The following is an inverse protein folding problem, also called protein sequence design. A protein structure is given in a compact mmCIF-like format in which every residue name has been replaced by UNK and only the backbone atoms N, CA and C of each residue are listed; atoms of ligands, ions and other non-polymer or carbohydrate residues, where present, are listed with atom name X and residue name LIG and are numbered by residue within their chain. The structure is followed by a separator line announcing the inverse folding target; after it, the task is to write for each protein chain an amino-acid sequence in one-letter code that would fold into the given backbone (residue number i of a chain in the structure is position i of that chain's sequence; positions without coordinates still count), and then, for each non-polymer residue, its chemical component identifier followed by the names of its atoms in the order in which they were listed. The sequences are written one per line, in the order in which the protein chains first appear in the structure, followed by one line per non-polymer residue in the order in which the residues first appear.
data_IF_908443659780
#
_entry.id   IF_908443659780
#
_cell.length_a   1.000
_cell.length_b   1.000
_cell.length_c   1.000
_cell.angle_alpha   90.00
_cell.angle_beta   90.00
_cell.angle_gamma   90.00
#
_symmetry.space_group_name_H-M   'P 1'
#
loop_
_entity.id
_entity.type
_entity.pdbx_description
1 polymer ?
#
# COMPACT_ATOMS: atom_id res chain seq x y z
N UNK A 1 -8.16 3.25 -25.87
CA UNK A 1 -6.55 3.57 -24.77
C UNK A 1 -6.06 1.93 -25.20
N UNK A 2 -4.67 2.44 -26.19
CA UNK A 2 -4.18 1.06 -26.31
C UNK A 2 -2.54 0.84 -25.53
N UNK A 3 -2.16 0.85 -23.98
CA UNK A 3 -1.36 0.63 -23.50
C UNK A 3 -1.99 -0.68 -22.56
N UNK A 4 -0.03 -1.47 -22.23
CA UNK A 4 -0.53 -2.48 -21.11
C UNK A 4 -1.13 -2.15 -20.05
N UNK A 5 -1.68 -3.23 -19.25
CA UNK A 5 -2.50 -2.93 -17.75
C UNK A 5 -1.19 -2.10 -16.65
N UNK A 6 -0.20 -1.98 -17.17
CA UNK A 6 1.19 -1.41 -16.39
C UNK A 6 0.93 0.49 -16.54
N UNK A 7 1.15 0.30 -17.64
CA UNK A 7 0.85 1.64 -18.38
C UNK A 7 -0.45 2.41 -18.12
N UNK A 8 -1.66 1.53 -17.78
CA UNK A 8 -3.02 1.96 -17.80
C UNK A 8 -2.98 2.56 -16.71
N UNK A 9 -2.52 1.53 -15.44
CA UNK A 9 -2.29 2.17 -13.75
C UNK A 9 -1.72 3.17 -13.49
N UNK A 10 -0.40 3.16 -14.11
CA UNK A 10 0.66 4.23 -14.24
C UNK A 10 0.07 5.91 -14.40
N UNK A 11 -0.53 5.58 -16.04
CA UNK A 11 -2.14 6.88 -16.33
C UNK A 11 -2.74 6.84 -15.07
N UNK A 12 -3.52 5.91 -14.17
CA UNK A 12 -4.55 6.21 -13.69
C UNK A 12 -3.37 7.03 -12.01
N UNK A 13 -2.71 6.30 -12.00
CA UNK A 13 -1.60 7.27 -10.79
C UNK A 13 -1.67 8.69 -11.09
N UNK A 14 -0.71 9.10 -12.56
CA UNK A 14 -0.46 10.14 -13.10
C UNK A 14 -2.15 11.70 -12.78
N UNK A 15 -3.31 11.01 -13.15
CA UNK A 15 -4.22 11.34 -12.90
C UNK A 15 -5.22 11.70 -11.20
N UNK A 16 -4.26 10.85 -10.41
CA UNK A 16 -4.31 11.15 -9.10
C UNK A 16 -3.34 11.59 -8.34
N UNK A 17 -2.65 12.38 -9.21
CA UNK A 17 -1.14 12.76 -7.97
C UNK A 17 -0.56 11.91 -7.72
N UNK A 18 -0.40 11.03 -7.92
CA UNK A 18 0.53 10.10 -7.05
C UNK A 18 1.83 9.72 -7.78
N UNK A 19 2.78 9.85 -7.31
CA UNK A 19 3.67 10.06 -8.34
C UNK A 19 4.96 8.51 -8.10
N UNK A 20 4.69 8.17 -7.08
CA UNK A 20 5.20 6.39 -6.90
C UNK A 20 3.97 5.46 -6.80
N UNK A 21 4.79 4.74 -7.98
CA UNK A 21 3.68 3.45 -8.23
C UNK A 21 4.85 2.21 -8.54
N UNK A 22 4.73 0.76 -7.65
CA UNK A 22 5.36 -0.09 -7.69
C UNK A 22 4.45 -1.51 -8.03
N UNK A 23 5.38 -2.58 -8.33
CA UNK A 23 4.22 -3.75 -8.87
C UNK A 23 5.62 -5.09 -7.86
N UNK A 24 4.45 -5.71 -7.39
CA UNK A 24 5.32 -7.15 -6.80
C UNK A 24 4.37 -8.11 -6.71
N UNK A 25 4.79 -9.90 -7.74
CA UNK A 25 4.22 -10.40 -7.88
C UNK A 25 3.84 -11.26 -6.03
N UNK A 26 2.60 -11.80 -6.21
CA UNK A 26 2.30 -12.32 -5.07
C UNK A 26 3.51 -13.31 -4.21
N UNK A 27 3.92 -13.92 -5.42
CA UNK A 27 5.32 -15.44 -5.20
C UNK A 27 5.99 -14.38 -4.06
N UNK A 28 6.53 -13.21 -4.60
CA UNK A 28 7.68 -12.65 -4.06
C UNK A 28 7.91 -13.08 -2.18
N UNK A 29 6.36 -13.31 -1.63
CA UNK A 29 6.60 -13.18 -0.31
C UNK A 29 7.05 -14.78 -0.15
N UNK A 30 6.92 -15.50 -0.93
CA UNK A 30 7.23 -17.04 -0.38
C UNK A 30 8.85 -17.46 -0.10
N UNK A 31 9.83 -16.39 -0.81
CA UNK A 31 11.11 -16.49 -0.37
C UNK A 31 11.77 -15.50 0.41
N UNK A 32 12.28 -15.35 2.04
CA UNK A 32 12.41 -14.68 2.60
C UNK A 32 13.46 -14.16 2.21
N UNK A 33 13.80 -12.57 1.99
CA UNK A 33 15.39 -12.18 1.56
C UNK A 33 16.09 -11.03 3.04
N UNK A 34 15.58 -11.38 4.28
CA UNK A 34 15.57 -10.96 5.47
C UNK A 34 15.44 -10.93 6.70
N UNK A 35 15.30 -11.48 7.78
CA UNK A 35 15.09 -11.16 8.68
C UNK A 35 14.37 -9.82 9.56
N UNK A 36 13.62 -9.87 10.24
CA UNK A 36 12.61 -10.70 10.48
C UNK A 36 11.14 -10.94 9.37
N UNK A 37 10.74 -11.64 8.83
CA UNK A 37 10.37 -11.59 7.50
C UNK A 37 8.83 -11.79 7.42
N UNK A 38 7.67 -11.69 6.59
CA UNK A 38 6.49 -11.59 7.00
C UNK A 38 5.79 -13.04 6.94
N UNK A 39 4.85 -13.08 8.00
CA UNK A 39 4.56 -14.48 8.07
C UNK A 39 3.26 -14.80 7.61
N UNK A 40 3.44 -16.09 7.21
CA UNK A 40 2.45 -17.08 6.06
C UNK A 40 1.11 -16.09 6.32
N UNK A 41 0.43 -16.19 7.16
CA UNK A 41 -0.71 -16.02 7.22
C UNK A 41 -1.31 -14.06 7.36
N UNK A 42 -0.21 -13.37 6.90
CA UNK A 42 -0.28 -12.25 6.63
C UNK A 42 0.31 -12.02 5.26
N UNK A 43 0.46 -12.74 4.58
CA UNK A 43 1.08 -12.71 3.16
C UNK A 43 -0.09 -12.13 1.81
N UNK A 44 0.08 -11.55 1.07
CA UNK A 44 -0.71 -11.64 -0.15
C UNK A 44 -2.15 -12.52 -0.20
N UNK A 45 -1.13 -14.19 -0.57
CA UNK A 45 -2.01 -15.54 -0.79
C UNK A 45 -3.09 -15.64 0.50
N UNK A 46 -2.21 -15.35 1.41
CA UNK A 46 -3.34 -15.47 2.91
C UNK A 46 -4.62 -14.62 3.17
N UNK A 47 -4.16 -13.89 2.44
CA UNK A 47 -5.15 -12.24 2.34
C UNK A 47 -6.75 -12.60 1.33
N UNK A 48 -6.01 -13.11 0.22
CA UNK A 48 -7.08 -13.08 -1.18
C UNK A 48 -5.91 -14.11 -1.38
N UNK A 49 -6.63 -15.97 -1.63
CA UNK A 49 -5.99 -16.49 -2.54
C UNK A 49 -5.57 -16.71 -4.09
N UNK A 50 -6.15 -16.17 -4.51
CA UNK A 50 -6.18 -15.48 -5.82
C UNK A 50 -5.82 -14.40 -6.71
N UNK A 51 -4.44 -14.08 -5.89
CA UNK A 51 -3.72 -12.62 -5.89
C UNK A 51 -2.46 -12.88 -6.83
N UNK A 52 -2.40 -12.60 -8.02
CA UNK A 52 -1.35 -12.47 -8.69
C UNK A 52 -0.47 -11.25 -8.51
N UNK A 53 -0.53 -10.07 -8.14
CA UNK A 53 0.21 -8.65 -8.30
C UNK A 53 -0.14 -7.91 -6.66
N UNK A 54 0.70 -7.45 -6.25
CA UNK A 54 0.58 -6.48 -5.03
C UNK A 54 0.56 -5.32 -5.87
N UNK A 55 -0.11 -3.67 -5.67
CA UNK A 55 0.39 -3.14 -6.64
C UNK A 55 0.30 -1.71 -5.37
N UNK A 56 1.55 -1.08 -5.21
CA UNK A 56 1.84 -0.53 -4.15
C UNK A 56 1.73 1.12 -4.42
N UNK A 57 1.16 2.15 -3.57
CA UNK A 57 1.18 3.30 -4.30
C UNK A 57 2.25 4.15 -3.16
N UNK A 58 3.04 5.27 -3.38
CA UNK A 58 3.60 6.06 -2.51
C UNK A 58 3.12 7.46 -2.61
N UNK A 59 3.25 8.10 -1.63
CA UNK A 59 3.06 10.11 -1.33
C UNK A 59 3.75 10.24 -0.79
N UNK A 60 4.98 11.14 -0.84
CA UNK A 60 5.91 11.71 -0.15
C UNK A 60 5.43 12.46 0.53
N UNK A 61 5.48 13.01 1.78
CA UNK A 61 5.17 13.29 2.79
C UNK A 61 6.27 14.55 2.75
N UNK A 62 5.90 15.92 3.38
CA UNK A 62 7.53 16.63 3.02
C UNK A 62 8.09 16.95 4.21
N UNK A 63 9.54 16.55 3.67
CA UNK A 63 10.47 16.49 5.23
C UNK A 63 10.60 17.97 5.76
N UNK A 64 10.03 19.54 5.81
CA UNK A 64 9.71 19.98 6.80
C UNK A 64 8.80 20.01 7.94
N UNK A 65 7.68 19.07 7.38
CA UNK A 65 6.46 18.75 8.01
C UNK A 65 6.95 17.70 9.37
N UNK A 66 7.37 16.63 8.43
CA UNK A 66 7.80 15.26 9.09
C UNK A 66 9.22 16.01 10.27
N UNK A 67 10.01 17.09 10.28
CA UNK A 67 10.89 18.14 11.32
C UNK A 67 10.42 18.69 12.65
N UNK A 68 8.64 18.99 12.18
CA UNK A 68 7.64 19.53 13.67
C UNK A 68 6.85 18.11 14.17
N UNK A 69 7.49 16.76 14.22
CA UNK A 69 7.16 16.15 14.72
C UNK A 69 7.80 15.63 16.33
N UNK A 70 6.86 16.20 17.63
CA UNK A 70 5.07 15.48 17.33
C UNK A 70 5.10 17.26 17.20
N UNK A 71 4.19 17.04 16.34
CA UNK A 71 3.01 18.55 16.07
C UNK A 71 1.58 18.20 16.12
N UNK A 72 0.93 19.12 16.43
CA UNK A 72 -0.66 18.65 15.73
C UNK A 72 -0.60 19.22 14.10
N UNK A 73 0.17 20.13 13.79
CA UNK A 73 0.36 20.35 11.80
C UNK A 73 1.34 18.69 11.27
N UNK A 74 2.07 18.49 11.86
CA UNK A 74 2.63 16.91 11.87
C UNK A 74 1.40 15.98 11.68
N UNK A 75 0.33 15.98 12.55
CA UNK A 75 -0.37 15.31 13.02
C UNK A 75 -1.87 15.39 11.60
N UNK A 76 -2.18 16.33 11.58
CA UNK A 76 -3.45 16.59 10.80
C UNK A 76 -2.73 16.60 9.19
N UNK A 77 -1.58 16.98 8.93
CA UNK A 77 -1.03 16.35 7.43
C UNK A 77 -0.93 14.98 7.17
N UNK A 78 -0.38 14.26 8.16
CA UNK A 78 -0.16 12.59 8.11
C UNK A 78 -1.63 12.33 7.95
N UNK A 79 -3.09 12.79 8.59
CA UNK A 79 -3.77 12.42 8.71
C UNK A 79 -4.64 12.23 7.18
N UNK A 80 -4.44 13.63 6.47
CA UNK A 80 -4.94 14.02 5.21
C UNK A 80 -3.73 12.83 4.06
N UNK A 81 -2.37 13.07 4.30
CA UNK A 81 -1.93 11.74 3.32
C UNK A 81 -2.34 10.54 3.19
N UNK A 82 -2.55 10.26 4.53
CA UNK A 82 -3.28 8.78 4.73
C UNK A 82 -4.34 8.36 4.19
N UNK A 83 -5.46 9.30 4.33
CA UNK A 83 -7.11 9.52 3.74
C UNK A 83 -6.66 9.70 2.09
N UNK A 84 -5.94 10.58 1.54
CA UNK A 84 -5.15 10.20 -0.08
C UNK A 84 -4.63 8.57 -0.50
N UNK A 85 -3.98 7.96 0.51
CA UNK A 85 -3.44 7.28 -0.14
C UNK A 85 -4.58 5.85 -0.07
N UNK A 86 -5.85 5.92 1.07
CA UNK A 86 -6.91 5.27 1.07
C UNK A 86 -8.03 5.39 0.08
N UNK A 87 -8.01 6.65 0.25
CA UNK A 87 -9.05 7.14 -1.63
C UNK A 87 -8.68 6.92 -2.29
N UNK A 88 -7.18 6.80 -3.07
CA UNK A 88 -6.87 6.62 -3.81
C UNK A 88 -6.50 4.98 -4.69
N UNK A 89 -6.18 4.50 -3.06
CA UNK A 89 -6.02 2.65 -3.72
C UNK A 89 -7.50 2.64 -4.00
N UNK A 90 -8.27 3.23 -3.49
CA UNK A 90 -9.93 2.73 -3.70
C UNK A 90 -10.40 3.34 -5.09
N UNK A 91 -10.20 3.83 -5.76
CA UNK A 91 -10.13 4.39 -6.87
C UNK A 91 -9.69 3.45 -7.84
N UNK A 92 -7.92 3.31 -7.44
CA UNK A 92 -7.19 2.11 -8.41
C UNK A 92 -7.97 0.86 -8.04
N UNK A 93 -8.42 0.59 -7.60
CA UNK A 93 -9.27 -0.73 -7.29
C UNK A 93 -10.34 -0.96 -8.36
N UNK A 94 -11.40 0.48 -8.22
CA UNK A 94 -12.47 0.58 -8.53
C UNK A 94 -12.47 0.89 -10.54
N UNK A 95 -11.28 1.47 -10.96
CA UNK A 95 -11.08 1.56 -11.90
C UNK A 95 -10.92 -0.23 -12.57
N UNK A 96 -9.53 -0.66 -12.02
CA UNK A 96 -9.37 -2.24 -12.27
C UNK A 96 -10.41 -3.33 -12.11
N UNK A 97 -11.39 -3.11 -11.44
CA UNK A 97 -12.24 -3.89 -11.57
C UNK A 97 -13.65 -3.51 -12.83
N UNK A 98 -13.59 -2.10 -12.67
CA UNK A 98 -14.50 -1.51 -14.36
C UNK A 98 -13.95 -2.11 -15.63
N UNK A 99 -12.44 -2.51 -15.36
CA UNK A 99 -11.61 -2.84 -16.90
C UNK A 99 -11.55 -4.71 -16.87
N UNK A 100 -11.88 -5.53 -16.05
CA UNK A 100 -12.06 -6.58 -15.62
C UNK A 100 -11.48 -7.42 -15.09
N UNK A 101 -10.54 -6.65 -14.09
CA UNK A 101 -8.98 -6.93 -13.07
C UNK A 101 -9.70 -7.04 -12.00
N UNK A 102 -10.41 -8.08 -11.22
CA UNK A 102 -10.31 -8.40 -9.66
C UNK A 102 -9.33 -7.76 -8.88
N UNK A 103 -9.81 -6.73 -8.14
CA UNK A 103 -8.67 -6.14 -7.14
C UNK A 103 -9.68 -5.28 -6.28
N UNK A 104 -9.39 -5.36 -4.96
CA UNK A 104 -9.29 -4.70 -3.68
C UNK A 104 -8.60 -3.93 -3.48
N UNK A 105 -8.85 -2.33 -2.24
CA UNK A 105 -7.71 -1.66 -1.68
C UNK A 105 -7.52 -2.70 -0.19
N UNK A 106 -5.80 -2.21 -0.21
CA UNK A 106 -5.68 -2.47 1.12
C UNK A 106 -5.45 -0.98 2.10
N UNK A 107 -6.12 -1.18 3.55
CA UNK A 107 -6.59 0.71 3.92
C UNK A 107 -4.80 0.74 4.22
N UNK A 108 -4.42 1.94 4.75
CA UNK A 108 -3.49 1.75 5.40
C UNK A 108 -2.83 1.75 6.43
N UNK A 109 -4.30 1.52 7.50
CA UNK A 109 -3.71 0.77 8.87
C UNK A 109 -4.63 -0.66 8.94
N UNK A 110 -4.11 -1.41 9.47
CA UNK A 110 -4.29 -2.97 9.45
C UNK A 110 -4.19 -3.25 10.57
N UNK A 111 -3.97 -2.27 11.45
CA UNK A 111 -4.16 -2.51 12.93
C UNK A 111 -5.20 -2.87 13.50
N UNK A 112 -5.47 -3.54 15.10
CA UNK A 112 -6.90 -3.72 15.98
C UNK A 112 -6.70 -2.33 16.06
N UNK A 113 -7.35 -2.35 17.13
CA UNK A 113 -7.98 -0.98 18.31
C UNK A 113 -6.33 -0.67 18.88
N UNK A 114 -6.09 0.68 19.55
CA UNK A 114 -5.10 1.27 19.67
C UNK A 114 -4.39 0.23 20.82
N UNK A 115 -5.33 -0.30 21.62
CA UNK A 115 -5.16 -1.08 22.72
C UNK A 115 -4.74 -2.72 22.51
N UNK A 116 -5.00 -3.17 21.80
CA UNK A 116 -4.40 -4.18 20.67
C UNK A 116 -3.05 -3.90 20.32
N UNK A 117 -2.86 -2.49 19.76
CA UNK A 117 -1.64 -2.38 18.80
C UNK A 117 -0.69 -2.22 20.41
N UNK A 118 -0.43 -2.19 21.47
CA UNK A 118 -0.06 -2.03 22.56
C UNK A 118 0.50 -3.61 23.03
N UNK A 119 -0.42 -4.21 23.08
CA UNK A 119 -0.36 -5.39 23.45
C UNK A 119 0.41 -6.70 22.57
N UNK A 120 -0.14 -6.29 21.23
CA UNK A 120 0.46 -6.97 20.23
C UNK A 120 0.45 -6.17 19.11
N UNK A 121 1.84 -5.57 18.65
CA UNK A 121 1.45 -4.48 17.10
C UNK A 121 1.56 -5.23 15.90
N UNK A 122 0.58 -6.00 15.58
CA UNK A 122 0.82 -7.42 14.55
C UNK A 122 -0.16 -6.36 13.52
N UNK A 123 0.28 -6.08 12.53
CA UNK A 123 -0.61 -5.16 11.29
C UNK A 123 -0.90 -6.36 10.13
N UNK A 124 -2.01 -6.84 10.25
CA UNK A 124 -2.40 -7.73 8.95
C UNK A 124 -1.76 -8.07 8.10
N UNK A 125 -1.16 -6.78 7.14
CA UNK A 125 -0.60 -6.69 6.07
C UNK A 125 0.85 -5.56 6.16
N UNK A 126 1.72 -6.15 5.66
CA UNK A 126 2.73 -5.24 6.09
C UNK A 126 3.54 -4.62 4.60
N UNK A 127 3.00 -2.85 4.44
CA UNK A 127 3.21 -1.96 3.38
C UNK A 127 4.70 -1.79 3.51
N UNK A 128 5.40 -1.98 4.45
CA UNK A 128 7.45 -1.93 4.40
C UNK A 128 7.72 -3.15 3.55
N UNK A 129 7.14 -3.85 4.05
CA UNK A 129 7.84 -5.39 2.44
C UNK A 129 7.26 -5.44 1.45
N UNK A 130 6.29 -4.62 0.93
CA UNK A 130 5.42 -4.88 -0.20
C UNK A 130 6.45 -3.41 -0.60
N UNK A 131 6.18 -2.25 -0.15
CA UNK A 131 7.36 -1.72 -0.46
C UNK A 131 8.63 -1.66 -1.16
N UNK A 132 9.51 -2.54 -0.67
CA UNK A 132 10.40 -3.21 -0.86
C UNK A 132 10.44 -4.25 -2.11
N UNK A 133 9.15 -5.41 -2.04
CA UNK A 133 9.53 -6.21 -2.73
C UNK A 133 8.78 -5.30 -4.25
N UNK A 134 8.24 -4.27 -3.95
CA UNK A 134 7.52 -3.48 -5.25
C UNK A 134 8.37 -2.70 -5.86
N UNK A 135 10.08 -2.46 -5.60
CA UNK A 135 11.17 -1.57 -5.30
C UNK A 135 10.77 -0.27 -5.17
N UNK A 136 10.26 0.64 -4.16
CA UNK A 136 9.69 1.68 -3.72
C UNK A 136 10.77 2.14 -2.61
N UNK A 137 11.68 0.80 -1.79
CA UNK A 137 12.30 0.98 -0.33
C UNK A 137 12.22 0.18 0.10
#
# INVERSE_FOLDING_TARGET
MNGTIREQIAGKCAELDIPLVGFASAQRWDTPLFEPWVPQEFQPQAIWPEVKTVIVIGIPVSLPIVETAPSIWYHELYHSVNTLLDTSAGRIATFLNANGFSSVPLPRDGYGSIGVLKEKPIAFFSHRHAAYLAGLG
#
